data_IF_786411013464
#
_entry.id   IF_786411013464
#
_cell.length_a   1.000
_cell.length_b   1.000
_cell.length_c   1.000
_cell.angle_alpha   90.00
_cell.angle_beta   90.00
_cell.angle_gamma   90.00
#
_symmetry.space_group_name_H-M   'P 1'
#
loop_
_entity.id
_entity.type
_entity.pdbx_description
1 polymer ?
#
# COMPACT_ATOMS: atom_id res chain seq x y z
N UNK A 1 8.49 -19.08 0.71
CA UNK A 1 9.11 -17.96 0.86
C UNK A 1 8.00 -16.78 0.21
N UNK A 2 6.95 -17.31 -0.10
CA UNK A 2 5.58 -16.71 -0.22
C UNK A 2 5.87 -15.85 -2.07
N UNK A 3 6.08 -16.85 -2.60
CA UNK A 3 6.74 -16.52 -4.19
C UNK A 3 5.22 -15.90 -4.78
N UNK A 4 5.13 -15.27 -5.57
CA UNK A 4 3.94 -14.85 -6.07
C UNK A 4 4.11 -15.62 -7.91
N UNK A 5 3.33 -16.94 -7.83
CA UNK A 5 2.56 -17.17 -8.76
C UNK A 5 1.19 -16.71 -9.08
N UNK A 6 0.43 -17.08 -10.45
CA UNK A 6 -0.69 -16.49 -11.17
C UNK A 6 -1.59 -16.72 -10.55
N UNK A 7 -1.27 -18.12 -9.62
CA UNK A 7 -2.95 -18.04 -8.82
C UNK A 7 -2.61 -17.78 -7.92
N UNK A 8 -1.84 -17.82 -6.81
CA UNK A 8 -1.53 -16.78 -5.64
C UNK A 8 -2.26 -15.30 -5.65
N UNK A 9 -1.50 -14.95 -7.12
CA UNK A 9 -1.86 -13.56 -7.41
C UNK A 9 -3.19 -12.92 -7.97
N UNK A 10 -3.31 -13.69 -8.66
CA UNK A 10 -5.25 -13.71 -9.06
C UNK A 10 -6.15 -14.05 -7.80
N UNK A 11 -6.10 -15.41 -6.69
CA UNK A 11 -6.75 -15.23 -5.64
C UNK A 11 -6.29 -13.47 -4.43
N UNK A 12 -4.82 -12.91 -4.37
CA UNK A 12 -4.91 -12.03 -4.12
C UNK A 12 -5.36 -10.97 -4.32
N UNK A 13 -5.86 -11.06 -5.69
CA UNK A 13 -6.38 -9.67 -6.39
C UNK A 13 -7.96 -10.23 -6.11
N UNK A 14 -8.37 -10.75 -6.25
CA UNK A 14 -10.46 -11.32 -5.60
C UNK A 14 -10.46 -11.33 -4.55
N UNK A 15 -9.65 -11.44 -3.57
CA UNK A 15 -9.93 -11.68 -2.08
C UNK A 15 -9.92 -9.44 -1.92
N UNK A 16 -8.90 -9.08 -2.64
CA UNK A 16 -8.77 -7.33 -2.75
C UNK A 16 -9.79 -6.92 -3.03
N UNK A 17 -10.69 -7.40 -3.85
CA UNK A 17 -12.02 -6.95 -4.68
C UNK A 17 -13.50 -7.22 -3.57
N UNK A 18 -13.00 -8.46 -3.13
CA UNK A 18 -14.34 -8.33 -2.19
C UNK A 18 -14.05 -7.40 -0.95
N UNK A 19 -12.84 -7.58 -0.22
CA UNK A 19 -12.32 -6.71 0.96
C UNK A 19 -13.31 -4.88 0.64
N UNK A 20 -12.91 -4.65 -0.71
CA UNK A 20 -13.38 -3.32 -0.53
C UNK A 20 -14.58 -3.08 -0.88
N UNK A 21 -15.54 -4.23 -1.50
CA UNK A 21 -16.92 -3.83 -0.92
C UNK A 21 -17.78 -4.18 0.01
N UNK A 22 -16.79 -4.93 1.22
CA UNK A 22 -17.02 -5.74 2.24
C UNK A 22 -17.16 -3.86 2.89
N UNK A 23 -18.40 -4.03 3.60
CA UNK A 23 -18.83 -2.49 4.65
C UNK A 23 -18.37 -3.44 6.00
N UNK A 24 -17.90 -4.35 6.64
CA UNK A 24 -17.69 -4.93 7.81
C UNK A 24 -16.35 -4.39 7.79
N UNK A 25 -15.61 -4.30 6.61
CA UNK A 25 -13.99 -4.14 6.82
C UNK A 25 -13.95 -2.65 6.58
N UNK A 26 -12.76 -2.42 7.66
CA UNK A 26 -12.76 -1.28 7.87
C UNK A 26 -11.00 -0.56 7.21
N UNK A 27 -10.50 -1.86 7.65
CA UNK A 27 -9.12 -1.22 7.43
C UNK A 27 -8.44 -2.67 6.44
N UNK A 28 -7.49 -2.80 5.93
CA UNK A 28 -7.21 -4.48 5.26
C UNK A 28 -5.20 -3.75 5.40
N UNK A 29 -4.89 -5.15 6.33
CA UNK A 29 -3.80 -5.40 6.55
C UNK A 29 -2.59 -6.31 5.49
N UNK A 30 -1.83 -6.43 5.37
CA UNK A 30 -1.40 -7.19 3.74
C UNK A 30 0.09 -7.77 4.64
N UNK A 31 0.20 -9.26 4.67
CA UNK A 31 1.13 -9.73 5.77
C UNK A 31 2.06 -10.91 4.99
N UNK A 32 2.80 -11.34 4.99
CA UNK A 32 3.98 -12.61 4.71
C UNK A 32 3.42 -14.11 5.65
N UNK A 33 2.89 -15.30 4.86
CA UNK A 33 2.39 -16.32 5.73
C UNK A 33 4.18 -16.79 7.02
N UNK A 34 4.37 -16.93 7.77
CA UNK A 34 5.57 -16.98 8.70
C UNK A 34 6.00 -16.16 9.22
N UNK A 35 7.74 -16.64 8.97
CA UNK A 35 8.47 -15.25 9.56
C UNK A 35 9.18 -14.88 8.66
N UNK A 36 9.68 -15.22 7.65
CA UNK A 36 10.97 -15.39 6.61
C UNK A 36 10.91 -14.48 5.86
N UNK A 37 9.82 -14.29 5.57
CA UNK A 37 9.07 -13.02 3.82
C UNK A 37 8.02 -12.64 3.97
N UNK A 38 7.89 -11.54 3.56
CA UNK A 38 6.63 -11.26 3.45
C UNK A 38 6.14 -11.35 2.18
N UNK A 39 6.52 -11.13 1.13
CA UNK A 39 6.59 -11.68 -0.02
C UNK A 39 7.95 -11.91 -1.14
N UNK A 40 8.79 -12.91 -1.67
CA UNK A 40 9.92 -12.63 -1.64
C UNK A 40 10.09 -12.41 -3.57
N UNK A 41 9.06 -12.31 -4.19
CA UNK A 41 8.28 -11.43 -5.50
C UNK A 41 7.72 -12.70 -6.07
N UNK A 42 7.84 -12.38 -7.79
CA UNK A 42 7.73 -13.27 -8.59
C UNK A 42 7.93 -14.46 -8.64
N UNK A 43 7.34 -15.61 -9.09
CA UNK A 43 8.31 -16.77 -9.58
C UNK A 43 8.88 -16.80 -10.58
N UNK A 44 10.29 -16.82 -10.62
CA UNK A 44 11.34 -16.44 -11.82
C UNK A 44 11.10 -17.63 -12.28
N UNK A 45 10.64 -18.95 -11.72
CA UNK A 45 10.64 -19.73 -12.81
C UNK A 45 9.53 -20.15 -13.69
N UNK A 46 8.39 -19.73 -13.48
CA UNK A 46 7.24 -19.62 -14.19
C UNK A 46 7.04 -18.13 -14.98
N UNK A 47 8.25 -17.11 -14.66
CA UNK A 47 8.36 -16.05 -15.39
C UNK A 47 9.50 -16.69 -16.39
N UNK A 48 10.35 -17.53 -16.21
CA UNK A 48 11.67 -17.96 -17.27
C UNK A 48 10.45 -18.59 -18.72
N UNK A 49 9.49 -19.51 -18.62
CA UNK A 49 8.85 -19.56 -20.00
C UNK A 49 8.06 -18.90 -20.53
N UNK A 50 8.18 -17.05 -20.25
CA UNK A 50 6.85 -16.52 -20.87
C UNK A 50 7.28 -15.98 -21.99
N UNK A 51 6.68 -15.63 -23.23
CA UNK A 51 6.78 -15.10 -24.03
C UNK A 51 5.91 -13.69 -23.64
N UNK A 52 5.92 -12.66 -24.41
CA UNK A 52 5.73 -11.24 -24.94
C UNK A 52 4.65 -10.37 -23.78
N UNK A 53 3.52 -11.32 -24.77
CA UNK A 53 1.81 -11.20 -24.63
C UNK A 53 1.49 -12.46 -23.55
N UNK A 54 2.38 -12.83 -22.87
CA UNK A 54 2.47 -13.37 -21.72
C UNK A 54 2.76 -12.51 -20.37
N UNK A 55 4.04 -12.27 -20.62
CA UNK A 55 4.56 -11.10 -19.82
C UNK A 55 3.72 -9.99 -19.49
N UNK A 56 3.39 -9.48 -20.61
CA UNK A 56 2.35 -8.05 -20.55
C UNK A 56 1.05 -8.49 -19.96
N UNK A 57 0.19 -9.84 -19.79
CA UNK A 57 -0.72 -10.63 -19.15
C UNK A 57 -0.06 -10.12 -17.67
N UNK A 58 0.67 -11.10 -17.91
CA UNK A 58 1.32 -10.98 -15.45
C UNK A 58 1.58 -9.97 -15.36
N UNK A 59 2.38 -8.98 -16.20
CA UNK A 59 2.27 -7.42 -15.57
C UNK A 59 0.86 -7.14 -15.30
N UNK A 60 0.37 -6.74 -16.14
CA UNK A 60 -1.26 -6.72 -16.17
C UNK A 60 -2.02 -6.56 -15.01
N UNK A 61 -2.20 -8.26 -14.60
CA UNK A 61 -2.55 -8.73 -13.14
C UNK A 61 -1.75 -8.12 -11.75
N UNK A 62 -0.35 -7.96 -11.82
CA UNK A 62 0.07 -7.45 -11.04
C UNK A 62 0.34 -5.81 -10.57
N UNK A 63 -0.27 -5.30 -11.90
CA UNK A 63 -0.84 -3.37 -11.37
C UNK A 63 -2.02 -3.20 -11.28
N UNK A 64 -2.87 -4.60 -11.43
CA UNK A 64 -4.62 -4.38 -10.86
C UNK A 64 -4.38 -4.90 -10.00
N UNK A 65 -4.11 -5.72 -9.42
CA UNK A 65 -3.60 -6.05 -7.60
C UNK A 65 -2.82 -4.82 -6.92
N UNK A 66 -2.13 -4.40 -7.04
CA UNK A 66 -1.18 -2.98 -6.58
C UNK A 66 -2.50 -1.96 -6.66
N UNK A 67 -2.82 -2.12 -7.69
CA UNK A 67 -4.05 -0.61 -8.11
C UNK A 67 -4.95 -0.62 -6.72
N UNK A 68 -5.91 -1.97 -6.88
CA UNK A 68 -6.48 -2.07 -5.78
C UNK A 68 -6.19 -1.72 -4.23
N UNK A 69 -4.82 -2.18 -3.94
CA UNK A 69 -4.20 -1.75 -2.64
C UNK A 69 -4.06 -0.30 -2.22
N UNK A 70 -3.74 0.59 -3.77
CA UNK A 70 -3.52 2.16 -3.65
C UNK A 70 -4.56 3.09 -3.36
N UNK A 71 -5.65 2.06 -3.99
CA UNK A 71 -7.33 3.08 -4.23
C UNK A 71 -8.33 2.43 -3.89
N UNK A 72 -8.40 1.08 -3.21
CA UNK A 72 -9.48 0.70 -2.59
C UNK A 72 -9.84 1.88 -1.38
N UNK A 73 -11.25 2.30 -0.96
CA UNK A 73 -12.15 3.31 -0.38
C UNK A 73 -11.96 2.57 0.90
N UNK A 74 -10.54 1.69 1.66
CA UNK A 74 -10.29 1.50 3.16
C UNK A 74 -8.76 1.93 2.97
N UNK A 75 -8.22 2.12 4.21
CA UNK A 75 -6.97 2.06 4.58
C UNK A 75 -6.06 1.16 4.29
N UNK A 76 -4.80 0.82 4.03
CA UNK A 76 -4.43 -0.58 3.63
C UNK A 76 -2.81 -0.30 4.12
N UNK A 77 -2.72 -1.39 5.02
CA UNK A 77 -1.37 -1.56 5.72
C UNK A 77 -0.19 -2.88 5.05
N UNK A 78 0.75 -2.53 5.26
CA UNK A 78 1.94 -2.99 4.84
C UNK A 78 2.62 -3.88 5.84
N UNK A 79 2.08 -4.96 6.80
CA UNK A 79 3.47 -5.54 8.23
C UNK A 79 4.44 -6.30 7.05
N UNK A 80 5.40 -5.75 7.04
CA UNK A 80 6.59 -6.33 6.15
C UNK A 80 7.61 -7.13 7.22
N UNK A 81 7.35 -8.51 7.33
CA UNK A 81 7.84 -9.52 8.36
C UNK A 81 8.79 -9.92 7.32
N UNK A 82 9.50 -9.51 6.91
CA UNK A 82 10.81 -10.01 5.99
C UNK A 82 11.21 -10.02 5.09
N UNK A 83 11.96 -10.97 3.78
CA UNK A 83 12.00 -9.82 2.44
C UNK A 83 10.42 -9.85 1.39
N UNK A 84 11.04 -8.26 0.95
CA UNK A 84 9.46 -8.10 0.06
C UNK A 84 10.72 -7.63 -1.14
N UNK A 85 10.48 -8.59 -1.86
CA UNK A 85 11.84 -8.16 -2.83
C UNK A 85 10.80 -8.16 -4.38
N UNK A 86 11.37 -7.21 -5.31
CA UNK A 86 10.33 -7.05 -6.81
C UNK A 86 8.68 -6.71 -6.21
N UNK A 87 8.09 -7.62 -7.04
CA UNK A 87 6.69 -7.44 -6.89
C UNK A 87 6.18 -7.71 -5.74
N UNK A 88 6.75 -8.29 -4.32
CA UNK A 88 6.71 -8.18 -3.16
C UNK A 88 6.77 -6.97 -2.53
N UNK A 89 8.05 -6.00 -2.95
CA UNK A 89 8.35 -4.84 -2.69
C UNK A 89 7.20 -3.54 -3.31
N UNK A 90 6.59 -4.39 -4.62
CA UNK A 90 5.38 -3.47 -5.35
C UNK A 90 4.24 -3.12 -4.56
N UNK A 91 4.03 -4.62 -4.07
CA UNK A 91 2.74 -4.68 -3.29
C UNK A 91 3.00 -3.53 -2.30
N UNK A 92 4.15 -3.74 -1.49
CA UNK A 92 4.52 -2.75 -0.37
C UNK A 92 4.35 -1.59 -0.51
N UNK A 93 4.55 -1.43 -1.68
CA UNK A 93 4.54 0.45 -1.94
C UNK A 93 3.17 0.80 -2.55
N UNK A 94 2.25 -0.35 -2.61
CA UNK A 94 1.11 -0.13 -2.87
C UNK A 94 -0.16 0.52 -1.68
N UNK A 95 0.36 -0.33 -0.62
CA UNK A 95 -0.29 -0.09 0.33
C UNK A 95 0.19 1.61 0.91
N UNK A 96 -1.03 2.07 1.56
CA UNK A 96 -0.47 3.44 2.07
C UNK A 96 0.44 3.11 3.16
N UNK A 97 0.33 2.62 4.30
CA UNK A 97 1.24 2.97 5.36
C UNK A 97 2.19 1.07 4.92
N UNK A 98 3.21 1.61 5.50
CA UNK A 98 4.35 0.80 5.62
C UNK A 98 5.14 -0.05 6.93
N UNK A 99 4.75 -1.10 7.55
CA UNK A 99 5.52 -1.08 8.80
C UNK A 99 6.59 -1.91 8.26
N UNK A 100 7.97 -2.22 9.09
CA UNK A 100 8.96 -3.15 8.32
C UNK A 100 9.25 -4.04 10.09
N UNK A 101 9.78 -5.09 10.18
CA UNK A 101 10.30 -6.13 11.10
C UNK A 101 11.61 -5.64 11.08
N UNK A 102 12.20 -5.77 11.98
CA UNK A 102 14.04 -5.52 12.13
C UNK A 102 14.57 -6.29 11.63
N UNK A 103 14.39 -7.02 10.90
CA UNK A 103 15.06 -8.42 9.74
C UNK A 103 14.61 -8.55 8.60
N UNK A 104 13.55 -7.14 8.28
CA UNK A 104 13.23 -7.04 6.52
C UNK A 104 13.97 -6.33 5.98
N UNK A 105 13.99 -7.11 4.53
CA UNK A 105 14.70 -6.51 3.55
C UNK A 105 13.89 -6.23 1.94
N UNK A 106 14.13 -5.01 1.97
CA UNK A 106 13.35 -4.50 0.95
C UNK A 106 14.05 -4.27 -0.90
N UNK A 107 13.77 -4.28 -1.09
CA UNK A 107 14.58 -3.92 -2.89
C UNK A 107 13.51 -3.87 -4.22
N UNK A 108 14.51 -3.47 -5.61
CA UNK A 108 13.44 -3.88 -6.92
C UNK A 108 15.11 -4.74 -7.61
N UNK A 109 15.55 -5.78 -7.06
CA UNK A 109 16.79 -7.18 -8.10
C UNK A 109 16.24 -6.71 -9.37
N UNK A 110 15.51 -6.42 -10.16
CA UNK A 110 14.87 -6.94 -11.18
C UNK A 110 15.73 -6.88 -12.14
N UNK A 111 16.56 -5.81 -12.39
CA UNK A 111 17.90 -5.33 -12.98
C UNK A 111 18.80 -6.55 -13.39
N UNK A 112 19.13 -7.05 -11.91
CA UNK A 112 19.88 -8.74 -11.89
C UNK A 112 19.75 -9.38 -12.96
N UNK A 113 17.96 -9.68 -13.28
CA UNK A 113 17.79 -10.19 -13.96
C UNK A 113 17.49 -9.91 -15.81
N UNK A 114 17.68 -8.60 -16.04
CA UNK A 114 17.37 -8.22 -17.22
C UNK A 114 16.32 -7.56 -17.56
N UNK A 115 15.94 -7.62 -16.54
CA UNK A 115 13.60 -7.06 -16.70
C UNK A 115 13.96 -5.51 -15.72
N UNK A 116 12.53 -4.52 -15.47
CA UNK A 116 11.90 -4.27 -14.80
C UNK A 116 11.23 -4.61 -13.76
N UNK A 117 10.99 -3.37 -13.20
CA UNK A 117 10.00 -3.64 -11.74
C UNK A 117 8.56 -3.33 -12.72
N UNK A 118 7.39 -4.33 -12.75
CA UNK A 118 6.31 -4.80 -14.13
C UNK A 118 5.35 -4.74 -12.89
N UNK A 119 5.35 -4.28 -12.11
CA UNK A 119 3.81 -3.82 -11.27
C UNK A 119 3.24 -2.79 -10.55
N UNK A 120 4.60 -1.57 -11.03
CA UNK A 120 4.57 -0.21 -10.35
C UNK A 120 5.80 0.65 -9.95
N UNK A 121 6.76 -0.34 -9.80
CA UNK A 121 7.74 -0.09 -8.37
C UNK A 121 8.56 1.25 -8.82
N UNK A 122 8.41 1.53 -10.27
CA UNK A 122 9.66 2.30 -10.95
C UNK A 122 8.85 3.65 -10.68
N UNK A 123 7.20 4.02 -10.05
CA UNK A 123 6.45 4.75 -10.31
C UNK A 123 6.25 5.15 -8.67
N UNK A 124 6.23 4.00 -7.88
CA UNK A 124 5.80 4.00 -6.45
C UNK A 124 7.07 4.54 -5.56
N UNK A 125 7.97 3.95 -6.03
CA UNK A 125 9.51 4.10 -5.12
C UNK A 125 10.00 5.53 -5.55
N UNK A 126 10.18 5.89 -6.48
CA UNK A 126 10.28 7.27 -6.91
C UNK A 126 9.30 8.38 -5.80
N UNK A 127 8.14 8.58 -5.89
CA UNK A 127 6.84 8.96 -5.38
C UNK A 127 7.38 8.94 -3.85
N UNK A 128 7.53 7.86 -3.31
CA UNK A 128 7.66 7.47 -1.78
C UNK A 128 9.24 7.85 -1.28
N UNK A 129 10.38 7.06 -1.50
CA UNK A 129 11.27 7.73 -1.66
C UNK A 129 12.54 9.02 -2.06
N UNK A 130 11.73 9.87 -3.06
CA UNK A 130 12.41 10.66 -4.00
C UNK A 130 13.21 9.96 -4.94
N UNK A 131 12.94 10.56 -6.46
CA UNK A 131 13.72 10.20 -7.16
C UNK A 131 15.48 9.90 -7.89
N UNK A 132 15.91 10.45 -6.53
CA UNK A 132 17.39 10.42 -6.60
C UNK A 132 18.29 8.57 -5.89
N UNK A 133 17.06 8.69 -4.52
CA UNK A 133 17.04 7.19 -4.43
C UNK A 133 16.63 6.14 -5.21
N UNK A 134 15.22 6.43 -5.52
CA UNK A 134 14.48 5.67 -6.14
C UNK A 134 15.19 5.50 -7.68
N UNK A 135 16.06 5.90 -8.63
CA UNK A 135 17.05 5.31 -9.17
C UNK A 135 18.19 4.66 -8.85
N UNK A 136 18.86 5.24 -7.43
CA UNK A 136 19.92 3.98 -7.51
C UNK A 136 19.79 2.76 -6.39
N UNK A 137 18.20 2.42 -6.26
CA UNK A 137 17.73 1.32 -5.93
C UNK A 137 17.64 0.90 -7.21
N UNK A 138 16.95 0.86 -7.93
CA UNK A 138 16.46 0.66 -9.04
C UNK A 138 17.72 -0.02 -9.88
N UNK A 139 18.41 0.92 -10.36
CA UNK A 139 19.76 0.64 -11.35
C UNK A 139 20.32 -0.42 -10.63
N UNK A 140 20.96 -0.41 -9.45
CA UNK A 140 21.93 -1.45 -9.00
C UNK A 140 21.23 -2.36 -8.33
N UNK A 141 19.83 -2.31 -8.42
CA UNK A 141 19.00 -3.54 -7.90
C UNK A 141 19.49 -3.87 -6.31
N UNK A 142 20.12 -3.01 -5.56
CA UNK A 142 20.92 -3.37 -4.42
C UNK A 142 18.95 -3.50 -3.29
N UNK A 143 19.37 -4.27 -2.72
CA UNK A 143 18.95 -4.44 -1.32
C UNK A 143 19.36 -3.55 -0.20
N UNK A 144 18.02 -3.53 0.70
CA UNK A 144 18.03 -2.36 1.96
C UNK A 144 17.40 -2.54 2.94
N UNK A 145 18.36 -3.12 3.92
CA UNK A 145 17.59 -2.98 5.39
C UNK A 145 16.64 -2.44 5.88
N UNK A 146 16.00 -2.69 6.94
CA UNK A 146 14.66 -1.69 7.97
C UNK A 146 15.21 -0.92 7.96
N UNK A 147 16.20 -0.52 8.70
CA UNK A 147 16.87 0.52 9.43
C UNK A 147 17.16 1.91 7.91
N UNK A 148 17.65 1.13 6.90
CA UNK A 148 17.93 2.26 5.99
C UNK A 148 16.16 2.31 5.24
N UNK A 149 15.75 1.63 5.17
CA UNK A 149 14.51 1.64 4.55
C UNK A 149 13.48 2.19 5.09
N UNK A 150 13.58 2.85 6.98
CA UNK A 150 12.86 3.91 7.42
C UNK A 150 13.42 4.99 7.33
N UNK A 151 15.32 5.16 7.26
CA UNK A 151 15.84 6.43 6.92
C UNK A 151 15.54 7.52 5.50
N UNK A 152 15.34 6.35 4.29
CA UNK A 152 14.85 6.99 3.06
C UNK A 152 13.34 6.91 2.68
N UNK A 153 12.77 6.36 3.96
CA UNK A 153 11.54 7.20 3.88
C UNK A 153 10.56 5.81 3.41
N UNK A 154 11.16 4.30 3.25
CA UNK A 154 10.47 3.24 2.22
C UNK A 154 9.71 2.68 3.22
N UNK A 155 9.96 2.76 4.48
CA UNK A 155 8.95 2.42 5.05
C UNK A 155 8.44 3.47 6.39
N UNK A 156 7.53 3.48 7.32
CA UNK A 156 6.80 4.32 7.98
C UNK A 156 7.35 4.40 9.57
N UNK A 157 7.57 2.93 9.76
CA UNK A 157 8.21 2.41 10.79
C UNK A 157 9.09 1.05 11.19
N UNK A 158 10.02 1.08 11.88
CA UNK A 158 10.35 -0.46 12.27
C UNK A 158 9.95 -0.35 13.62
N UNK A 159 9.52 -2.28 13.09
CA UNK A 159 9.20 -2.66 14.98
C UNK A 159 8.58 -4.01 14.89
N UNK A 160 9.12 -4.51 15.86
CA UNK A 160 9.17 -5.65 16.11
C UNK A 160 8.17 -5.95 17.87
N UNK A 161 6.78 -7.30 17.17
CA UNK A 161 6.61 -8.03 16.17
C UNK A 161 5.71 -6.80 15.08
N UNK A 162 6.00 -6.48 13.95
CA UNK A 162 5.58 -6.07 13.03
C UNK A 162 3.75 -5.91 12.94
N UNK A 163 3.59 -7.32 12.65
CA UNK A 163 1.80 -7.09 13.02
C UNK A 163 1.51 -6.53 14.21
N UNK A 164 2.03 -6.57 15.48
CA UNK A 164 1.33 -5.79 16.39
C UNK A 164 1.38 -4.59 16.09
N UNK A 165 2.13 -3.54 15.19
CA UNK A 165 2.15 -2.61 14.99
C UNK A 165 0.99 -1.98 13.99
N UNK A 166 1.31 -2.98 13.08
CA UNK A 166 0.08 -3.34 11.96
C UNK A 166 -1.17 -2.81 12.53
N UNK A 167 -1.72 -4.08 13.52
CA UNK A 167 -3.03 -4.13 14.51
C UNK A 167 -3.68 -3.02 15.34
N UNK A 168 -2.37 -1.84 15.92
CA UNK A 168 -2.55 -1.08 16.84
C UNK A 168 -3.51 -0.01 15.66
N UNK A 169 -2.25 0.43 14.56
CA UNK A 169 -2.80 1.34 13.91
C UNK A 169 -3.84 1.35 13.25
N UNK A 170 -4.47 -0.18 12.29
CA UNK A 170 -6.13 -0.64 12.29
C UNK A 170 -6.47 -0.59 13.46
N UNK A 171 -6.97 -0.58 14.36
CA UNK A 171 -7.82 -0.39 15.28
C UNK A 171 -8.11 1.42 15.56
N UNK A 172 -6.41 1.85 15.28
CA UNK A 172 -6.96 3.52 15.70
C UNK A 172 -7.42 4.08 14.57
N UNK A 173 -7.43 3.40 12.80
CA UNK A 173 -8.05 3.75 12.08
C UNK A 173 -9.50 3.02 11.59
N UNK A 174 -9.30 2.39 12.66
CA UNK A 174 -10.95 1.70 12.65
C UNK A 174 -12.07 2.62 13.31
N UNK A 175 -11.34 3.36 13.93
CA UNK A 175 -12.49 4.16 15.35
C UNK A 175 -12.82 5.55 14.65
N UNK A 176 -12.32 5.83 13.68
CA UNK A 176 -11.96 7.04 12.83
C UNK A 176 -13.35 6.81 11.43
N UNK A 177 -13.71 7.69 11.41
CA UNK A 177 -14.93 8.20 10.06
C UNK A 177 -14.00 7.29 8.45
N UNK A 178 -15.03 6.45 8.75
CA UNK A 178 -14.44 5.78 7.49
C UNK A 178 -14.75 6.75 5.79
N UNK A 179 -15.68 7.58 5.84
CA UNK A 179 -15.95 8.29 5.10
C UNK A 179 -14.84 9.45 4.63
N UNK A 180 -14.91 9.93 6.01
CA UNK A 180 -13.59 11.22 5.88
C UNK A 180 -12.18 10.49 5.21
N UNK A 181 -11.31 9.14 5.97
CA UNK A 181 -10.60 8.80 5.50
C UNK A 181 -10.63 8.29 4.24
N UNK A 182 -11.60 7.92 3.46
CA UNK A 182 -11.79 7.22 2.29
C UNK A 182 -11.29 8.66 1.53
N UNK A 183 -12.29 9.87 1.86
CA UNK A 183 -11.94 11.01 0.95
C UNK A 183 -10.60 11.68 1.36
N UNK A 184 -9.54 11.57 2.30
CA UNK A 184 -8.15 11.99 2.76
C UNK A 184 -7.26 11.20 1.86
N UNK A 185 -7.64 9.34 1.72
CA UNK A 185 -7.19 8.46 0.90
C UNK A 185 -7.08 9.04 -0.60
N UNK A 186 -7.82 9.23 -1.21
CA UNK A 186 -8.39 9.98 -2.39
C UNK A 186 -7.43 11.23 -2.92
N UNK A 187 -8.01 11.76 -1.83
CA UNK A 187 -7.55 13.15 -2.57
C UNK A 187 -5.53 12.84 -2.06
N UNK A 188 -4.93 12.55 -1.31
CA UNK A 188 -3.69 12.17 -1.32
C UNK A 188 -2.88 11.62 -1.97
N UNK A 189 -3.58 10.46 -2.87
CA UNK A 189 -3.00 9.77 -3.93
C UNK A 189 -2.52 10.61 -5.16
N UNK A 190 -3.54 12.16 -5.51
CA UNK A 190 -3.71 13.11 -6.53
C UNK A 190 -2.71 14.09 -6.18
N UNK A 191 -1.83 13.87 -4.98
CA UNK A 191 -1.23 14.99 -4.61
C UNK A 191 -0.02 15.15 -5.60
N UNK A 192 0.40 14.35 -6.07
CA UNK A 192 1.71 13.92 -7.07
C UNK A 192 1.75 13.89 -8.32
N UNK A 193 0.63 14.37 -8.53
CA UNK A 193 0.05 14.01 -10.08
C UNK A 193 -1.00 15.03 -10.49
N UNK A 194 -1.39 15.25 -11.86
CA UNK A 194 -1.94 16.79 -12.61
C UNK A 194 -1.38 18.24 -11.68
N UNK A 195 -2.69 18.60 -11.63
CA UNK A 195 -2.64 20.50 -11.68
C UNK A 195 -2.52 20.75 -10.12
N UNK A 196 -1.72 20.58 -9.41
CA UNK A 196 -2.03 21.09 -7.71
C UNK A 196 -3.26 22.03 -7.16
N UNK A 197 -3.74 23.12 -8.16
CA UNK A 197 -4.72 23.82 -7.89
C UNK A 197 -5.96 23.56 -8.67
N UNK A 198 -5.89 22.70 -9.27
CA UNK A 198 -6.80 21.91 -9.17
C UNK A 198 -7.18 20.79 -8.33
N UNK A 199 -6.13 19.86 -7.98
CA UNK A 199 -6.38 19.29 -6.66
C UNK A 199 -6.63 19.68 -5.30
N UNK A 200 -6.50 20.90 -5.37
CA UNK A 200 -6.79 22.14 -4.10
C UNK A 200 -8.01 22.65 -3.87
N UNK A 201 -8.76 22.88 -5.60
CA UNK A 201 -10.51 23.05 -5.74
C UNK A 201 -11.13 21.87 -4.97
N UNK A 202 -10.79 20.51 -5.86
CA UNK A 202 -11.46 19.52 -5.38
C UNK A 202 -11.22 19.02 -4.27
N UNK A 203 -10.48 19.39 -3.10
CA UNK A 203 -10.20 19.48 -1.70
C UNK A 203 -11.37 20.11 -1.21
N UNK A 204 -11.15 21.60 -1.54
CA UNK A 204 -12.13 22.51 -1.01
C UNK A 204 -13.81 21.91 -1.00
N UNK A 205 -13.86 21.30 -2.30
CA UNK A 205 -15.60 20.88 -2.28
C UNK A 205 -15.74 19.84 -1.98
N UNK A 206 -15.09 18.79 -1.88
CA UNK A 206 -15.19 17.24 -0.93
C UNK A 206 -14.64 17.71 0.63
N UNK A 207 -14.45 18.69 1.21
CA UNK A 207 -14.49 19.05 2.24
C UNK A 207 -15.48 19.91 2.47
N UNK A 208 -16.42 20.69 1.66
CA UNK A 208 -17.76 21.26 1.73
C UNK A 208 -18.80 20.10 1.57
N UNK A 209 -18.52 18.76 0.79
CA UNK A 209 -19.68 17.59 1.32
C UNK A 209 -19.78 16.66 2.46
N UNK A 210 -18.65 17.04 2.83
CA UNK A 210 -18.60 16.33 4.01
C UNK A 210 -19.19 16.51 5.50
N UNK A 211 -19.76 17.93 5.33
CA UNK A 211 -20.48 18.78 5.93
C UNK A 211 -22.00 17.95 5.93
N UNK A 212 -22.42 17.11 5.21
CA UNK A 212 -23.85 16.38 5.12
C UNK A 212 -24.05 14.72 5.55
N UNK A 213 -22.96 14.27 5.81
CA UNK A 213 -22.61 13.27 6.39
C UNK A 213 -22.90 13.19 7.98
N UNK A 214 -23.22 12.19 8.69
CA UNK A 214 -23.78 11.90 9.66
C UNK A 214 -22.99 12.01 10.22
N UNK A 215 -21.37 11.29 10.18
CA UNK A 215 -19.89 11.23 11.06
C UNK A 215 -19.63 12.54 11.27
N UNK A 216 -19.79 13.50 10.15
CA UNK A 216 -19.00 15.06 10.33
C UNK A 216 -19.88 15.79 11.33
N UNK A 217 -21.01 15.50 11.25
CA UNK A 217 -21.86 16.09 12.60
C UNK A 217 -21.98 15.18 14.09
N UNK A 218 -21.72 14.32 13.98
CA UNK A 218 -21.21 13.68 15.20
C UNK A 218 -19.84 14.12 15.50
N UNK A 219 -18.54 13.90 15.14
CA UNK A 219 -17.52 14.10 14.83
C UNK A 219 -17.20 15.65 15.59
N UNK A 220 -17.62 16.26 15.11
CA UNK A 220 -18.09 17.76 15.49
C UNK A 220 -18.98 18.01 16.76
N UNK A 221 -20.11 17.75 17.43
CA UNK A 221 -21.00 17.51 18.27
C UNK A 221 -20.35 16.83 19.40
N UNK A 222 -19.84 15.97 19.19
CA UNK A 222 -18.72 15.09 20.42
C UNK A 222 -17.30 15.79 20.83
N UNK A 223 -17.11 16.48 19.82
CA UNK A 223 -15.92 17.58 19.89
C UNK A 223 -16.03 18.61 21.18
N UNK A 224 -17.24 19.40 20.74
CA UNK A 224 -18.17 20.56 21.44
C UNK A 224 -18.43 19.66 23.17
N UNK A 225 -19.04 18.61 23.01
CA UNK A 225 -19.60 18.09 24.10
C UNK A 225 -19.02 17.56 24.92
N UNK A 226 -17.18 17.42 24.49
CA UNK A 226 -16.18 16.67 25.53
C UNK A 226 -16.26 15.40 26.04
N UNK A 227 -16.84 14.54 24.50
CA UNK A 227 -16.84 12.69 24.31
C UNK A 227 -16.46 12.36 23.12
N UNK A 228 -15.88 10.82 23.42
CA UNK A 228 -15.58 10.34 22.06
C UNK A 228 -16.97 10.55 21.62
N UNK A 229 -16.75 10.18 19.89
CA UNK A 229 -17.02 10.16 18.67
C UNK A 229 -17.50 8.82 18.79
N UNK A 230 -18.88 8.30 18.00
CA UNK A 230 -19.22 7.14 17.69
C UNK A 230 -19.64 7.22 16.08
N UNK A 231 -18.69 6.99 15.41
CA UNK A 231 -18.70 6.91 13.80
C UNK A 231 -19.31 5.69 13.20
N UNK A 232 -20.32 5.81 12.12
CA UNK A 232 -20.92 4.71 11.54
C UNK A 232 -20.40 4.77 10.38
N UNK A 233 -19.59 5.94 9.31
CA UNK A 233 -19.48 5.51 7.87
C UNK A 233 -20.22 6.20 7.39
N UNK A 234 -21.30 6.87 7.56
CA UNK A 234 -22.09 7.56 6.50
C UNK A 234 -22.29 9.06 6.78
#
# INVERSE_FOLDING_TARGET
>A
MNALDVETLTELRDRLHELAVDDETRVVILTGAGEKAFLAGADIKYMSGLGVDEAKAWGALGHETALLLETMPKPTIAAVNGFALGGGCELALACDIRYAAGNAKLGQPEVNLGIIPGWGGTQRLARVCGLGVAKELLFTGRIVEADEALRIGLVNAVHDPVLEKARETATLLAAKSSVAIRIVKELANKALSGDHAANLRTEGEMFGELFSSEDAKEGLTAFVEKREPVFRGR
#
